data_IF_192552447016
#
_entry.id   IF_192552447016
#
_cell.length_a   1.000
_cell.length_b   1.000
_cell.length_c   1.000
_cell.angle_alpha   90.00
_cell.angle_beta   90.00
_cell.angle_gamma   90.00
#
_symmetry.space_group_name_H-M   'P 1'
#
loop_
_entity.id
_entity.type
_entity.pdbx_description
1 polymer ?
#
# COMPACT_ATOMS: atom_id res chain seq x y z
N UNK A 1 57.70 -8.99 5.25
CA UNK A 1 56.85 -7.96 4.41
C UNK A 1 55.55 -8.81 4.45
N UNK A 2 54.57 -8.47 5.76
CA UNK A 2 53.96 -9.03 6.37
C UNK A 2 52.30 -8.60 6.59
N UNK A 3 51.20 -8.51 5.78
CA UNK A 3 50.17 -8.54 5.91
C UNK A 3 49.39 -7.31 6.49
N UNK A 4 50.01 -6.00 7.27
CA UNK A 4 49.62 -5.02 8.07
C UNK A 4 49.31 -4.02 7.17
N UNK A 5 49.37 -3.56 5.82
CA UNK A 5 49.15 -2.46 4.75
C UNK A 5 47.45 -2.55 4.17
N UNK A 6 47.14 -3.84 4.49
CA UNK A 6 45.58 -3.86 3.48
C UNK A 6 44.49 -4.15 4.05
N UNK A 7 44.21 -3.52 5.28
CA UNK A 7 42.50 -2.91 5.59
C UNK A 7 42.93 -1.83 6.78
N UNK A 8 43.69 -0.86 6.79
CA UNK A 8 43.66 0.25 7.74
C UNK A 8 42.20 1.29 6.32
N UNK A 9 41.24 0.70 5.36
CA UNK A 9 40.32 1.75 5.08
C UNK A 9 38.70 1.51 5.44
N UNK A 10 38.89 0.38 6.77
CA UNK A 10 37.44 -0.28 6.71
C UNK A 10 36.99 0.44 8.42
N UNK A 11 37.79 1.25 8.85
CA UNK A 11 37.14 2.08 9.85
C UNK A 11 37.94 3.25 9.86
N UNK A 12 37.29 4.10 9.74
CA UNK A 12 37.03 5.81 10.04
C UNK A 12 36.20 6.62 9.33
N UNK A 13 34.91 7.14 9.05
CA UNK A 13 34.01 8.08 8.86
C UNK A 13 32.56 7.71 9.45
N UNK A 14 32.93 7.91 10.57
CA UNK A 14 31.64 7.58 11.74
C UNK A 14 31.53 9.38 11.70
N UNK A 15 29.86 9.62 11.34
CA UNK A 15 29.42 11.20 12.13
C UNK A 15 29.59 11.89 11.50
N UNK A 16 29.03 12.72 10.94
CA UNK A 16 28.76 13.89 10.34
C UNK A 16 26.68 13.92 9.57
N UNK A 17 26.30 14.65 10.63
CA UNK A 17 25.16 15.45 10.83
C UNK A 17 23.65 14.73 10.51
N UNK A 18 22.99 14.05 12.19
CA UNK A 18 21.53 14.60 12.28
C UNK A 18 21.88 16.40 12.40
N UNK A 19 21.62 17.41 11.77
CA UNK A 19 20.97 18.16 11.78
C UNK A 19 20.35 18.64 11.00
N UNK A 20 18.85 18.82 10.48
CA UNK A 20 18.57 19.37 9.46
C UNK A 20 18.28 18.47 8.23
N UNK A 21 17.48 17.44 8.18
CA UNK A 21 16.74 17.18 7.02
C UNK A 21 15.26 17.76 7.51
N UNK A 22 15.01 18.82 6.85
CA UNK A 22 13.66 19.36 6.80
C UNK A 22 12.99 18.12 6.31
N UNK A 23 12.09 18.11 6.91
CA UNK A 23 10.67 17.55 6.59
C UNK A 23 10.37 17.60 5.14
N UNK A 24 10.75 16.73 4.32
CA UNK A 24 10.87 16.76 2.88
C UNK A 24 9.22 16.10 2.57
N UNK A 25 7.89 16.56 2.23
CA UNK A 25 6.48 15.69 2.62
C UNK A 25 6.71 14.51 2.07
N UNK A 26 6.50 14.03 3.81
CA UNK A 26 6.66 12.66 3.63
C UNK A 26 6.11 11.45 2.57
N UNK A 27 6.99 10.42 1.89
CA UNK A 27 6.11 9.65 1.08
C UNK A 27 4.88 8.89 2.13
N UNK A 28 3.80 8.32 1.28
CA UNK A 28 2.88 7.70 2.02
C UNK A 28 3.16 6.30 2.18
N UNK A 29 3.34 6.16 2.93
CA UNK A 29 3.32 4.12 3.17
C UNK A 29 2.16 3.60 2.69
N UNK A 30 1.97 2.93 1.82
CA UNK A 30 1.27 2.14 0.84
C UNK A 30 1.22 0.40 0.81
N UNK A 31 0.69 -0.12 1.04
CA UNK A 31 0.28 -1.43 1.16
C UNK A 31 -0.96 -2.06 -0.11
N UNK A 32 -0.19 -3.10 -1.26
CA UNK A 32 -1.34 -3.16 -2.37
C UNK A 32 -1.33 -4.77 -1.49
N UNK A 33 -2.59 -5.23 -1.49
CA UNK A 33 -2.96 -7.11 -0.87
C UNK A 33 -3.60 -6.76 -2.31
N UNK A 34 -2.94 -8.47 -3.29
CA UNK A 34 -3.64 -8.59 -4.44
C UNK A 34 -4.19 -10.19 -4.03
N UNK A 35 -5.65 -10.17 -4.24
CA UNK A 35 -6.18 -11.51 -3.94
C UNK A 35 -6.56 -12.13 -5.55
N UNK A 36 -6.00 -11.44 -6.50
CA UNK A 36 -6.84 -11.70 -7.92
C UNK A 36 -5.79 -12.75 -8.28
N UNK A 37 -6.47 -13.92 -9.14
CA UNK A 37 -6.39 -15.15 -9.99
C UNK A 37 -6.06 -15.23 -11.46
N UNK A 38 -6.77 -14.63 -12.28
CA UNK A 38 -6.25 -14.35 -13.45
C UNK A 38 -4.90 -13.16 -13.66
N UNK A 39 -4.24 -13.82 -14.52
CA UNK A 39 -3.38 -13.11 -14.97
C UNK A 39 -3.38 -12.01 -15.92
N UNK A 40 -4.64 -11.96 -16.24
CA UNK A 40 -5.39 -10.66 -16.65
C UNK A 40 -5.02 -9.54 -15.64
N UNK A 41 -6.59 -9.66 -14.56
CA UNK A 41 -6.64 -8.68 -13.40
C UNK A 41 -4.74 -8.67 -12.87
N UNK A 42 -3.93 -9.83 -12.34
CA UNK A 42 -2.66 -9.16 -11.75
C UNK A 42 -1.74 -8.69 -12.78
N UNK A 43 -2.23 -8.38 -14.10
CA UNK A 43 -1.03 -7.39 -14.71
C UNK A 43 -2.00 -6.01 -14.49
N UNK A 44 -3.39 -5.81 -14.55
CA UNK A 44 -3.93 -4.74 -14.15
C UNK A 44 -3.00 -4.08 -12.65
N UNK A 45 -3.05 -4.77 -11.48
CA UNK A 45 -2.90 -4.30 -10.26
C UNK A 45 -1.24 -3.80 -10.37
N UNK A 46 -0.07 -4.69 -11.40
CA UNK A 46 1.25 -4.36 -12.16
C UNK A 46 1.23 -3.12 -12.40
N UNK A 47 0.80 -2.81 -13.32
CA UNK A 47 0.48 -1.47 -14.54
C UNK A 47 -0.15 -0.49 -12.89
N UNK A 48 -1.01 -1.07 -11.99
CA UNK A 48 -1.28 0.35 -10.79
C UNK A 48 -0.59 0.26 -10.29
N UNK A 49 0.81 -0.58 -9.51
CA UNK A 49 1.24 -0.17 -8.56
C UNK A 49 2.71 0.32 -9.85
N UNK A 50 3.04 0.24 -10.64
CA UNK A 50 4.03 0.93 -11.52
C UNK A 50 3.34 2.53 -11.97
N UNK A 51 2.38 3.26 -11.64
CA UNK A 51 1.59 4.08 -12.09
C UNK A 51 1.82 4.80 -10.91
N UNK A 52 1.76 4.23 -9.51
CA UNK A 52 1.86 5.05 -7.96
C UNK A 52 3.05 4.92 -7.96
N UNK A 53 3.91 4.18 -8.18
CA UNK A 53 5.67 4.47 -8.30
C UNK A 53 6.05 5.76 -8.96
N UNK A 54 5.60 6.04 -10.13
CA UNK A 54 5.61 7.03 -10.92
C UNK A 54 5.32 8.78 -10.52
N UNK A 55 4.70 8.49 -9.28
CA UNK A 55 4.57 9.56 -8.98
C UNK A 55 5.33 10.40 -7.88
N UNK A 56 6.07 9.48 -7.31
CA UNK A 56 6.63 9.51 -6.53
C UNK A 56 6.29 10.20 -4.41
N UNK A 57 5.16 9.98 -4.90
CA UNK A 57 4.06 10.30 -3.65
C UNK A 57 3.87 8.88 -2.25
N UNK A 58 4.14 8.11 -2.97
CA UNK A 58 3.59 6.68 -2.28
C UNK A 58 5.36 5.78 -2.13
N UNK A 59 5.61 5.15 -0.79
CA UNK A 59 6.88 4.19 -0.63
C UNK A 59 6.14 2.80 -0.73
N UNK A 60 5.87 1.94 -1.42
CA UNK A 60 5.05 0.93 -2.14
C UNK A 60 5.78 -0.24 -1.44
N UNK A 61 4.76 -1.10 -0.80
CA UNK A 61 4.92 -2.66 -0.18
C UNK A 61 3.48 -3.21 -1.30
N UNK A 62 3.67 -4.34 -1.37
CA UNK A 62 2.82 -5.29 -2.09
C UNK A 62 2.88 -6.70 -1.45
N UNK A 63 1.65 -7.70 -1.43
CA UNK A 63 1.64 -8.58 -1.01
C UNK A 63 0.59 -9.64 -1.80
N UNK A 64 0.71 -10.78 -2.33
CA UNK A 64 0.18 -11.67 -3.09
C UNK A 64 -0.54 -12.35 -1.88
N UNK A 65 -1.91 -12.72 -1.85
CA UNK A 65 -2.82 -13.37 -1.09
C UNK A 65 -3.80 -14.53 -1.47
N UNK A 66 -3.40 -15.61 -0.61
CA UNK A 66 -5.20 -16.59 -1.15
C UNK A 66 -5.91 -16.46 -0.14
N UNK A 67 -6.76 -16.25 -0.77
CA UNK A 67 -8.47 -16.19 0.24
C UNK A 67 -9.11 -16.87 -0.25
N UNK A 68 -10.37 -17.75 0.47
CA UNK A 68 -11.26 -18.38 -0.10
C UNK A 68 -12.03 -17.53 -0.20
N UNK A 69 -12.58 -16.08 0.13
CA UNK A 69 -13.39 -14.91 0.01
C UNK A 69 -12.96 -13.73 -0.18
N UNK A 70 -13.36 -12.88 -0.63
CA UNK A 70 -13.04 -11.62 -0.41
C UNK A 70 -13.36 -10.69 0.40
N UNK A 71 -14.34 -11.07 1.25
CA UNK A 71 -14.88 -10.65 2.06
C UNK A 71 -13.99 -11.04 4.04
N UNK A 72 -13.02 -12.08 3.87
CA UNK A 72 -11.95 -12.11 4.65
C UNK A 72 -10.94 -11.55 4.91
N UNK A 73 -10.90 -11.12 6.26
CA UNK A 73 -8.94 -10.58 6.81
C UNK A 73 -7.80 -11.44 5.51
N UNK A 74 -7.17 -10.66 4.48
CA UNK A 74 -6.46 -10.99 3.58
C UNK A 74 -5.20 -11.73 4.43
N UNK A 75 -5.25 -10.67 5.86
CA UNK A 75 -3.96 -10.29 6.37
C UNK A 75 -3.95 -10.98 7.60
N UNK A 76 -5.05 -11.71 7.75
CA UNK A 76 -4.92 -13.35 8.61
C UNK A 76 -3.77 -13.71 9.19
N UNK A 77 -3.37 -13.64 10.22
CA UNK A 77 -2.41 -14.73 10.82
C UNK A 77 -0.66 -14.33 9.89
N UNK A 78 -0.96 -12.87 9.23
CA UNK A 78 0.21 -12.27 9.01
C UNK A 78 0.27 -11.34 10.20
N UNK A 79 1.96 -11.23 10.73
CA UNK A 79 2.39 -9.68 11.22
C UNK A 79 2.85 -8.66 10.17
N UNK A 80 2.41 -7.36 11.10
CA UNK A 80 2.49 -6.00 10.14
C UNK A 80 4.04 -5.92 10.13
N UNK A 81 4.73 -5.77 9.10
CA UNK A 81 6.20 -5.17 8.95
C UNK A 81 6.53 -3.73 9.34
N UNK A 82 5.48 -2.87 9.30
CA UNK A 82 4.83 -1.94 9.26
C UNK A 82 4.09 -1.23 9.27
N UNK A 83 3.66 -0.16 10.01
CA UNK A 83 2.50 0.19 9.92
C UNK A 83 2.04 1.88 8.79
N UNK A 84 1.00 1.44 7.93
CA UNK A 84 0.80 1.60 6.37
C UNK A 84 0.08 2.62 6.26
N UNK A 85 -0.05 4.09 5.78
CA UNK A 85 -0.69 5.15 5.79
C UNK A 85 -2.54 4.48 4.93
N UNK A 86 -1.97 4.15 3.86
CA UNK A 86 -3.23 3.34 2.93
C UNK A 86 -3.20 1.99 3.07
N UNK A 87 -4.00 1.43 2.92
CA UNK A 87 -3.91 -0.37 2.07
C UNK A 87 -4.82 -0.79 1.32
N UNK A 88 -4.61 -0.99 0.00
CA UNK A 88 -5.41 -0.87 -1.44
C UNK A 88 -5.60 -2.89 -1.50
N UNK A 89 -6.98 -3.16 -1.34
CA UNK A 89 -7.18 -4.87 -1.84
C UNK A 89 -7.75 -4.74 -2.91
N UNK A 90 -7.15 -5.86 -3.99
CA UNK A 90 -8.14 -5.97 -5.02
C UNK A 90 -8.27 -7.28 -5.27
N UNK A 91 -9.82 -7.53 -4.76
CA UNK A 91 -10.47 -8.62 -4.10
C UNK A 91 -10.32 -9.66 -5.25
N UNK A 92 -10.28 -11.11 -5.14
CA UNK A 92 -10.31 -12.07 -5.76
C UNK A 92 -11.35 -12.25 -6.57
N UNK A 93 -13.13 -11.43 -6.17
CA UNK A 93 -13.97 -11.70 -6.45
C UNK A 93 -13.92 -10.42 -7.96
N UNK A 94 -12.81 -9.66 -8.19
CA UNK A 94 -12.87 -8.94 -9.74
C UNK A 94 -12.64 -9.85 -10.55
N UNK A 95 -12.66 -11.39 -10.33
CA UNK A 95 -11.80 -11.71 -11.55
C UNK A 95 -13.31 -12.81 -12.34
N UNK A 96 -14.84 -12.60 -11.29
CA UNK A 96 -15.20 -13.17 -11.60
C UNK A 96 -16.86 -12.35 -11.51
N UNK A 97 -16.71 -11.26 -11.27
CA UNK A 97 -17.51 -10.01 -10.92
C UNK A 97 -18.52 -10.33 -9.86
N UNK A 98 -17.92 -10.99 -9.13
CA UNK A 98 -18.48 -11.34 -7.76
C UNK A 98 -18.58 -9.77 -7.06
N UNK A 99 -17.37 -9.19 -7.11
CA UNK A 99 -16.88 -8.07 -6.68
C UNK A 99 -16.93 -7.44 -7.61
N UNK A 100 -17.18 -6.09 -7.62
CA UNK A 100 -17.00 -4.90 -8.77
C UNK A 100 -16.58 -3.07 -8.12
N UNK A 101 -15.52 -3.78 -6.82
CA UNK A 101 -14.81 -3.20 -6.03
C UNK A 101 -13.38 -3.09 -5.57
N UNK A 102 -13.10 -2.12 -5.72
CA UNK A 102 -11.25 -1.95 -5.30
C UNK A 102 -11.63 -0.84 -3.97
N UNK A 103 -10.75 -1.93 -2.71
CA UNK A 103 -11.36 -1.37 -1.68
C UNK A 103 -9.92 -0.36 -1.32
N UNK A 104 -10.31 1.13 -0.94
CA UNK A 104 -9.29 1.70 0.02
C UNK A 104 -9.15 2.17 1.11
N UNK A 105 -8.59 1.20 1.87
CA UNK A 105 -8.40 1.61 3.55
C UNK A 105 -7.59 2.19 3.99
N UNK A 106 -7.84 3.23 4.67
CA UNK A 106 -7.49 4.00 5.62
C UNK A 106 -7.66 4.62 6.83
N UNK A 107 -7.32 5.28 7.47
CA UNK A 107 -8.28 5.39 8.95
C UNK A 107 -9.17 6.41 8.36
N UNK A 108 -9.99 6.19 8.93
CA UNK A 108 -11.29 6.84 8.77
C UNK A 108 -11.51 8.72 9.26
N UNK A 109 -12.46 9.18 8.96
CA UNK A 109 -12.04 10.68 8.48
C UNK A 109 -11.61 12.01 9.64
N UNK A 110 -12.04 12.10 10.74
CA UNK A 110 -11.52 12.76 11.87
C UNK A 110 -9.90 13.18 11.82
N UNK A 111 -9.48 11.47 11.27
CA UNK A 111 -7.88 11.64 11.58
C UNK A 111 -6.72 11.92 10.97
N UNK A 112 -7.44 12.18 9.55
CA UNK A 112 -6.56 12.11 8.24
C UNK A 112 -6.32 13.72 7.67
N UNK A 113 -5.16 14.18 7.42
CA UNK A 113 -5.08 15.75 6.99
C UNK A 113 -5.20 15.57 5.46
N UNK A 114 -5.12 16.88 5.06
CA UNK A 114 -5.42 17.12 3.52
C UNK A 114 -4.55 16.70 2.57
N UNK A 115 -3.35 16.19 2.80
CA UNK A 115 -2.33 15.72 1.64
C UNK A 115 -2.62 14.05 1.59
N UNK A 116 -2.93 13.43 2.68
CA UNK A 116 -3.35 11.97 2.75
C UNK A 116 -4.71 12.07 2.15
N UNK A 117 -6.03 12.92 2.43
CA UNK A 117 -7.33 12.88 1.40
C UNK A 117 -6.51 13.19 -0.09
N UNK A 118 -6.06 13.78 -0.79
CA UNK A 118 -5.52 14.01 -2.33
C UNK A 118 -4.93 12.57 -2.12
N UNK A 119 -4.07 12.18 -1.56
CA UNK A 119 -3.60 10.58 -2.13
C UNK A 119 -4.56 9.79 -1.80
N UNK A 120 -5.54 9.78 -1.31
CA UNK A 120 -6.66 8.42 -1.30
C UNK A 120 -7.02 9.02 -2.90
N UNK A 121 -7.61 9.99 -3.27
CA UNK A 121 -8.42 10.26 -4.25
C UNK A 121 -7.54 10.12 -5.50
N UNK A 122 -6.33 10.33 -5.31
CA UNK A 122 -5.29 9.94 -6.29
C UNK A 122 -5.04 8.60 -7.11
N UNK A 123 -5.41 7.66 -5.60
CA UNK A 123 -5.24 6.27 -5.68
C UNK A 123 -6.42 5.71 -6.50
N UNK A 124 -7.75 6.66 -5.87
CA UNK A 124 -9.10 5.74 -6.63
C UNK A 124 -9.38 6.38 -7.91
N UNK A 125 -8.59 7.68 -8.50
CA UNK A 125 -8.75 8.44 -9.81
C UNK A 125 -7.63 6.88 -10.60
N UNK A 126 -6.73 6.04 -10.11
CA UNK A 126 -5.81 5.64 -11.12
C UNK A 126 -6.50 4.38 -11.00
N UNK A 127 -6.89 3.63 -10.33
CA UNK A 127 -7.51 2.34 -9.92
C UNK A 127 -9.24 2.21 -10.73
N UNK A 128 -10.02 3.41 -10.67
CA UNK A 128 -10.56 3.33 -11.89
C UNK A 128 -10.22 4.19 -13.16
N UNK A 129 -9.23 3.93 -13.19
CA UNK A 129 -8.75 4.33 -15.03
C UNK A 129 -8.21 2.86 -15.44
N UNK A 130 -7.71 2.22 -14.73
CA UNK A 130 -7.02 0.89 -15.38
C UNK A 130 -8.00 0.28 -15.45
N UNK A 131 -9.04 -0.30 -14.12
CA UNK A 131 -9.85 -1.28 -13.62
C UNK A 131 -11.12 -0.69 -14.83
N UNK A 132 -11.32 0.19 -15.60
CA UNK A 132 -12.84 0.75 -15.79
C UNK A 132 -13.35 0.01 -16.58
N UNK A 133 -14.81 -0.65 -16.48
CA UNK A 133 -15.79 -1.40 -16.98
C UNK A 133 -15.35 -3.00 -16.07
N UNK A 134 -14.35 -3.15 -15.29
CA UNK A 134 -14.22 -4.43 -14.42
C UNK A 134 -14.73 -3.49 -12.69
N UNK A 135 -13.94 -2.71 -12.46
CA UNK A 135 -14.19 -2.38 -11.01
C UNK A 135 -14.19 -1.39 -11.17
N UNK A 136 -15.05 -0.56 -9.80
CA UNK A 136 -14.91 0.78 -9.16
C UNK A 136 -14.18 0.68 -7.94
N UNK A 137 -12.96 1.88 -7.66
CA UNK A 137 -12.70 2.00 -6.33
C UNK A 137 -13.04 2.48 -5.13
N UNK A 138 -13.41 2.54 -4.12
CA UNK A 138 -14.41 3.40 -3.09
C UNK A 138 -13.52 2.93 -1.75
N UNK A 139 -13.68 4.30 -1.29
CA UNK A 139 -12.63 4.12 -0.08
C UNK A 139 -13.46 3.77 1.29
N UNK A 140 -12.92 4.32 2.12
CA UNK A 140 -13.93 4.41 4.16
C UNK A 140 -14.73 5.35 3.80
N UNK A 141 -15.17 6.31 3.24
CA UNK A 141 -16.30 7.04 2.85
C UNK A 141 -17.33 6.91 2.22
N UNK A 142 -16.98 5.57 0.89
CA UNK A 142 -17.62 5.71 0.41
C UNK A 142 -18.86 4.37 0.47
N UNK A 143 -17.84 3.50 0.94
CA UNK A 143 -18.63 1.86 1.44
C UNK A 143 -18.31 1.22 3.05
N UNK A 144 -19.39 0.40 3.33
CA UNK A 144 -18.99 0.02 4.79
C UNK A 144 -18.13 -1.02 4.43
N UNK A 145 -17.50 -1.70 3.49
CA UNK A 145 -16.68 -2.54 3.47
C UNK A 145 -14.73 -2.09 4.15
N UNK A 146 -14.84 -0.91 3.26
CA UNK A 146 -13.17 -0.59 3.49
C UNK A 146 -13.12 -0.16 5.13
N UNK A 147 -14.25 0.54 5.50
CA UNK A 147 -14.58 1.22 7.05
C UNK A 147 -14.35 -0.45 7.66
N UNK A 148 -15.06 -1.68 7.30
CA UNK A 148 -14.52 -3.16 8.42
C UNK A 148 -13.69 -3.54 8.18
N UNK A 149 -12.65 -3.71 6.99
CA UNK A 149 -10.98 -3.51 7.02
C UNK A 149 -10.36 -2.51 7.24
N UNK A 150 -10.49 -1.17 7.80
CA UNK A 150 -9.80 0.00 8.32
C UNK A 150 -9.89 -0.64 10.26
N UNK A 151 -10.81 -1.50 10.64
CA UNK A 151 -11.10 -1.27 12.23
C UNK A 151 -10.45 -2.95 12.27
N UNK A 152 -10.70 -4.00 11.65
CA UNK A 152 -9.58 -4.42 11.27
C UNK A 152 -7.99 -4.62 11.14
N UNK A 153 -7.47 -4.00 10.39
CA UNK A 153 -6.26 -3.32 10.11
C UNK A 153 -5.62 -2.52 11.39
N UNK A 154 -6.52 -1.57 11.66
CA UNK A 154 -6.09 -0.85 12.82
C UNK A 154 -5.70 -1.68 13.92
N UNK A 155 -6.92 -2.50 14.65
CA UNK A 155 -6.46 -3.32 15.66
C UNK A 155 -5.12 -4.40 15.82
N UNK A 156 -5.06 -4.87 14.49
CA UNK A 156 -4.17 -5.45 13.87
C UNK A 156 -2.24 -4.99 13.86
N UNK A 157 -2.40 -3.46 13.37
CA UNK A 157 -1.71 -2.97 13.83
C UNK A 157 -0.55 -2.54 12.17
N UNK A 158 -1.56 -3.08 11.14
CA UNK A 158 -1.47 -2.85 10.18
C UNK A 158 -1.62 -1.44 9.49
N UNK A 159 -2.74 -1.01 10.09
CA UNK A 159 -3.15 0.67 9.47
C UNK A 159 -3.18 1.17 11.29
#
# INVERSE_FOLDING_TARGET
>A
MSRKVLLIVLLLSGALVALGQEEGAGRFDLLIVDETKTFSSSMRVEVFARALLRTELFALSAKIVEVESSFVDPLRGEEPDQRYDLIVIFPVGIDDGTVRQIWIVSRPFPEIGGELRGAVALVKQLADKIFRGAAEAVGVTDDLIPGYFATIFIRGGWL
#
